data_IF_678586945764
#
_entry.id   IF_678586945764
#
_cell.length_a   1.000
_cell.length_b   1.000
_cell.length_c   1.000
_cell.angle_alpha   90.00
_cell.angle_beta   90.00
_cell.angle_gamma   90.00
#
_symmetry.space_group_name_H-M   'P 1'
#
loop_
_entity.id
_entity.type
_entity.pdbx_description
1 polymer ?
#
# COMPACT_ATOMS: atom_id res chain seq x y z
N UNK A 1 13.80 8.40 20.28
CA UNK A 1 13.31 7.21 19.91
C UNK A 1 12.16 7.51 19.14
N UNK A 2 12.51 7.01 17.67
CA UNK A 2 11.47 7.02 16.80
C UNK A 2 9.68 7.32 17.45
N UNK A 3 8.94 8.09 16.94
CA UNK A 3 7.34 8.60 16.84
C UNK A 3 7.18 7.62 16.18
N UNK A 4 6.60 5.72 16.67
CA UNK A 4 6.42 5.25 16.00
C UNK A 4 4.51 5.29 15.24
N UNK A 5 4.51 5.19 14.36
CA UNK A 5 3.26 5.52 13.95
C UNK A 5 2.48 4.79 14.27
N UNK A 6 1.27 4.81 14.71
CA UNK A 6 0.18 4.08 15.19
C UNK A 6 0.54 2.47 14.53
N UNK A 7 0.02 2.59 13.31
CA UNK A 7 0.66 1.23 12.06
C UNK A 7 1.44 0.47 12.38
N UNK A 8 2.65 1.22 12.78
CA UNK A 8 4.10 0.34 12.93
C UNK A 8 3.99 -0.63 14.32
N UNK A 9 3.12 -0.49 15.28
CA UNK A 9 2.77 -1.50 16.67
C UNK A 9 2.17 -2.24 15.89
N UNK A 10 0.99 -1.93 15.05
CA UNK A 10 -0.22 -3.32 14.60
C UNK A 10 0.70 -4.19 13.83
N UNK A 11 1.38 -3.85 12.68
CA UNK A 11 2.32 -4.69 12.18
C UNK A 11 3.51 -5.32 12.38
N UNK A 12 4.31 -4.68 13.37
CA UNK A 12 5.36 -5.30 14.12
C UNK A 12 5.27 -6.51 14.46
N UNK A 13 4.20 -7.59 15.33
CA UNK A 13 4.31 -8.69 15.36
C UNK A 13 4.53 -9.50 14.07
N UNK A 14 3.57 -9.23 13.07
CA UNK A 14 3.98 -9.97 11.81
C UNK A 14 5.44 -9.96 11.27
N UNK A 15 6.03 -9.03 11.51
CA UNK A 15 7.38 -8.72 10.52
C UNK A 15 8.38 -10.08 11.75
N UNK A 16 8.22 -10.40 13.08
CA UNK A 16 8.95 -10.94 13.85
C UNK A 16 8.37 -12.78 13.80
N UNK A 17 6.91 -12.73 13.02
CA UNK A 17 6.76 -13.86 13.15
C UNK A 17 7.44 -15.44 12.33
N UNK A 18 7.26 -16.57 12.99
CA UNK A 18 8.17 -17.92 12.57
C UNK A 18 7.84 -18.00 11.26
N UNK A 19 6.66 -17.87 10.79
CA UNK A 19 5.94 -18.99 9.59
C UNK A 19 6.45 -17.31 8.67
N UNK A 20 7.22 -17.90 7.53
CA UNK A 20 7.80 -17.33 6.67
C UNK A 20 7.55 -16.60 5.74
N UNK A 21 6.01 -17.04 5.05
CA UNK A 21 4.85 -16.33 4.13
C UNK A 21 4.74 -14.81 4.84
N UNK A 22 3.81 -15.41 6.24
CA UNK A 22 3.35 -14.35 6.96
C UNK A 22 4.48 -13.10 7.38
N UNK A 23 5.44 -13.95 8.05
CA UNK A 23 7.03 -12.81 7.72
C UNK A 23 7.29 -11.62 6.96
N UNK A 24 6.97 -12.53 5.38
CA UNK A 24 7.29 -11.61 4.21
C UNK A 24 6.34 -10.64 3.96
N UNK A 25 5.12 -11.19 4.12
CA UNK A 25 3.96 -10.16 3.60
C UNK A 25 4.02 -8.62 4.62
N UNK A 26 4.28 -9.22 6.10
CA UNK A 26 4.27 -8.76 7.30
C UNK A 26 4.96 -7.18 6.51
N UNK A 27 6.38 -8.10 6.59
CA UNK A 27 7.41 -6.97 6.12
C UNK A 27 7.41 -5.94 4.40
N UNK A 28 6.12 -6.70 3.80
CA UNK A 28 5.42 -6.21 2.14
C UNK A 28 5.09 -4.80 2.48
N UNK A 29 3.87 -5.03 3.69
CA UNK A 29 3.14 -3.62 4.10
C UNK A 29 3.65 -3.29 4.89
N UNK A 30 4.27 -3.68 5.97
CA UNK A 30 5.33 -2.09 6.51
C UNK A 30 5.95 -1.44 5.48
N UNK A 31 6.92 -2.44 4.79
CA UNK A 31 7.29 -1.34 3.94
C UNK A 31 6.55 -0.15 2.89
N UNK A 32 5.12 -0.97 2.82
CA UNK A 32 4.64 -0.13 1.40
C UNK A 32 3.95 1.10 2.24
N UNK A 33 2.90 0.81 3.61
CA UNK A 33 2.75 2.24 4.63
C UNK A 33 3.91 2.92 4.77
N UNK A 34 5.10 2.34 5.00
CA UNK A 34 6.43 3.41 5.89
C UNK A 34 6.45 4.04 4.85
N UNK A 35 6.57 4.03 3.56
CA UNK A 35 6.86 4.92 2.57
C UNK A 35 5.85 6.16 2.68
N UNK A 36 4.48 6.11 2.66
CA UNK A 36 3.47 6.97 2.27
C UNK A 36 3.84 7.64 3.92
N UNK A 37 4.48 6.92 5.30
CA UNK A 37 4.62 7.51 6.32
C UNK A 37 5.63 9.03 5.79
N UNK A 38 6.36 8.97 4.97
CA UNK A 38 7.50 9.05 5.06
C UNK A 38 7.01 10.76 4.15
N UNK A 39 5.86 10.57 3.14
CA UNK A 39 5.35 11.76 2.09
C UNK A 39 4.31 12.14 3.78
N UNK A 40 4.30 11.72 4.69
CA UNK A 40 2.84 12.84 5.50
C UNK A 40 1.80 12.05 5.46
N UNK A 41 1.70 11.30 4.76
CA UNK A 41 0.29 10.73 4.25
C UNK A 41 0.21 9.56 5.72
N UNK A 42 -1.08 9.34 5.70
CA UNK A 42 -1.69 8.28 7.44
C UNK A 42 -3.09 7.14 6.44
N UNK A 43 -2.23 6.04 6.27
CA UNK A 43 -3.20 5.60 5.78
C UNK A 43 -4.81 5.23 7.05
N UNK A 44 -6.04 4.62 6.31
CA UNK A 44 -7.08 4.53 7.04
C UNK A 44 -6.89 3.05 7.74
N UNK A 45 -7.44 3.04 8.77
CA UNK A 45 -8.03 1.95 9.45
C UNK A 45 -8.11 0.48 8.76
N UNK A 46 -9.07 1.27 7.64
CA UNK A 46 -9.58 0.03 6.77
C UNK A 46 -8.15 -0.91 5.88
N UNK A 47 -7.82 0.11 5.72
CA UNK A 47 -6.21 -0.38 5.25
C UNK A 47 -5.53 -1.50 6.17
N UNK A 48 -5.32 -0.84 7.41
CA UNK A 48 -4.59 -1.75 8.30
C UNK A 48 -5.16 -3.10 8.68
N UNK A 49 -6.45 -3.02 9.00
CA UNK A 49 -7.37 -4.63 8.63
C UNK A 49 -7.09 -5.43 7.69
N UNK A 50 -7.34 -4.79 6.52
CA UNK A 50 -7.10 -5.04 5.04
C UNK A 50 -5.73 -6.01 4.77
N UNK A 51 -4.83 -5.02 4.96
CA UNK A 51 -3.21 -5.75 5.46
C UNK A 51 -3.26 -6.67 6.67
N UNK A 52 -3.73 -6.90 7.05
CA UNK A 52 -3.61 -8.10 8.30
C UNK A 52 -4.25 -9.45 7.76
N UNK A 53 -5.53 -9.29 6.90
CA UNK A 53 -6.18 -10.25 6.42
C UNK A 53 -5.63 -10.90 5.32
N UNK A 54 -4.91 -9.99 4.46
CA UNK A 54 -3.96 -10.37 3.90
C UNK A 54 -2.87 -11.31 4.30
N UNK A 55 -2.34 -10.65 5.11
CA UNK A 55 -0.91 -11.15 6.01
C UNK A 55 -1.10 -12.79 6.74
N UNK A 56 -2.61 -12.76 6.95
CA UNK A 56 -2.87 -13.68 7.53
C UNK A 56 -3.28 -15.00 6.65
N UNK A 57 -3.74 -14.72 5.06
CA UNK A 57 -3.75 -15.57 4.14
C UNK A 57 -5.54 -15.46 3.94
N UNK A 58 -6.15 -14.95 4.53
CA UNK A 58 -7.80 -15.07 4.47
C UNK A 58 -8.06 -14.57 2.92
N UNK A 59 -7.61 -13.31 2.83
CA UNK A 59 -7.27 -13.52 1.34
C UNK A 59 -6.31 -12.69 0.29
N UNK A 60 -6.22 -12.41 -1.06
CA UNK A 60 -5.26 -12.65 -1.74
C UNK A 60 -5.85 -11.02 -2.24
N UNK A 61 -4.18 -10.77 -2.41
CA UNK A 61 -3.52 -9.20 -3.09
C UNK A 61 -4.73 -8.91 -4.10
N UNK A 62 -5.17 -9.86 -5.01
CA UNK A 62 -6.08 -9.21 -5.97
C UNK A 62 -7.41 -8.41 -4.92
N UNK A 63 -7.70 -9.31 -3.90
CA UNK A 63 -8.78 -9.35 -3.09
C UNK A 63 -8.41 -8.04 -2.56
N UNK A 64 -7.42 -7.82 -1.53
CA UNK A 64 -7.27 -6.35 -1.46
C UNK A 64 -7.16 -5.21 -2.46
N UNK A 65 -6.95 -5.23 -3.74
CA UNK A 65 -7.17 -4.18 -4.34
C UNK A 65 -8.41 -3.54 -4.66
N UNK A 66 -9.47 -4.97 -5.23
CA UNK A 66 -10.62 -4.60 -5.14
C UNK A 66 -11.44 -4.21 -4.21
N UNK A 67 -11.27 -4.56 -2.94
CA UNK A 67 -11.75 -4.24 -1.39
C UNK A 67 -11.40 -2.57 -1.47
N UNK A 68 -10.43 -1.83 -1.28
CA UNK A 68 -9.50 -0.79 -1.37
C UNK A 68 -10.57 -0.09 -2.60
N UNK A 69 -10.39 0.00 -4.29
CA UNK A 69 -11.21 0.47 -4.91
C UNK A 69 -12.83 0.78 -4.70
N UNK A 70 -13.48 -0.62 -4.30
CA UNK A 70 -14.70 -0.84 -3.66
C UNK A 70 -14.93 0.53 -2.32
N UNK A 71 -14.18 0.75 -1.55
CA UNK A 71 -14.13 1.45 -0.14
C UNK A 71 -14.62 2.58 -0.73
N UNK A 72 -13.70 3.16 -1.91
CA UNK A 72 -13.59 4.65 -2.18
C UNK A 72 -14.56 5.14 -3.30
N UNK A 73 -14.94 3.73 -4.34
CA UNK A 73 -16.61 4.54 -5.10
C UNK A 73 -17.60 4.44 -4.58
N UNK A 74 -17.63 4.57 -3.20
CA UNK A 74 -19.16 4.77 -2.57
C UNK A 74 -19.22 5.91 -2.30
N UNK A 75 -18.42 6.83 -2.03
CA UNK A 75 -18.85 8.51 -1.89
C UNK A 75 -18.06 9.32 -2.55
N UNK A 76 -18.99 10.26 -3.08
CA UNK A 76 -18.54 11.90 -4.52
C UNK A 76 -17.58 12.49 -3.54
N UNK A 77 -18.29 13.14 -2.53
CA UNK A 77 -17.94 14.18 -1.58
C UNK A 77 -16.55 13.77 -0.69
N UNK A 78 -15.62 14.17 -0.67
CA UNK A 78 -14.41 14.03 0.35
C UNK A 78 -13.77 15.09 1.09
N UNK A 79 -13.64 14.88 2.29
CA UNK A 79 -12.28 15.74 2.94
C UNK A 79 -11.27 15.83 2.56
N UNK A 80 -10.13 16.70 2.70
CA UNK A 80 -8.89 16.37 2.30
C UNK A 80 -8.05 15.16 2.79
N UNK A 81 -8.25 15.43 4.16
CA UNK A 81 -8.29 14.23 4.74
C UNK A 81 -8.09 12.93 4.25
N UNK A 82 -9.81 12.68 3.51
CA UNK A 82 -10.06 11.25 3.14
C UNK A 82 -9.29 11.29 1.54
N UNK A 83 -9.13 12.41 1.04
CA UNK A 83 -8.50 11.87 -0.23
C UNK A 83 -6.48 11.42 0.12
N UNK A 84 -6.08 12.37 1.00
CA UNK A 84 -4.91 12.19 1.42
C UNK A 84 -5.01 10.21 1.68
N UNK A 85 -5.34 10.15 3.23
CA UNK A 85 -5.64 8.49 3.10
C UNK A 85 -6.29 7.63 1.99
N UNK A 86 -6.75 8.10 1.23
CA UNK A 86 -7.13 7.57 -0.24
C UNK A 86 -6.07 7.15 -0.93
N UNK A 87 -5.30 7.99 -0.80
CA UNK A 87 -4.00 7.73 -1.75
C UNK A 87 -3.01 6.91 -1.04
N UNK A 88 -2.87 7.16 0.19
CA UNK A 88 -1.97 6.42 1.04
C UNK A 88 -2.56 4.91 0.86
N UNK A 89 -3.64 4.45 1.02
CA UNK A 89 -4.30 3.03 1.16
C UNK A 89 -3.76 2.92 -0.57
N UNK A 90 -4.60 3.22 -1.46
CA UNK A 90 -4.39 2.63 -2.86
C UNK A 90 -2.75 2.36 -3.33
N UNK A 91 -2.18 3.31 -2.65
CA UNK A 91 -1.09 3.52 -3.32
C UNK A 91 -0.31 2.34 -2.38
N UNK A 92 0.10 2.20 -1.07
CA UNK A 92 0.42 1.20 0.11
C UNK A 92 0.00 -0.14 -0.64
N UNK A 93 -1.35 -0.57 -0.99
CA UNK A 93 -2.04 -2.09 -1.44
C UNK A 93 -0.94 -2.14 -2.96
N UNK A 94 -0.46 -1.41 -3.54
CA UNK A 94 -0.22 -1.32 -5.01
C UNK A 94 1.47 -1.26 -5.05
N UNK A 95 2.01 -1.32 -3.79
CA UNK A 95 3.59 -1.16 -3.44
C UNK A 95 3.26 -3.06 -2.72
N UNK A 96 2.70 -2.93 -1.95
CA UNK A 96 2.34 -4.78 -1.38
C UNK A 96 2.17 -5.37 -2.44
N UNK A 97 1.42 -5.82 -3.38
CA UNK A 97 1.52 -6.08 -4.21
C UNK A 97 2.63 -6.14 -5.51
N UNK A 98 3.33 -5.02 -5.57
CA UNK A 98 4.67 -5.06 -6.39
C UNK A 98 5.60 -5.96 -5.64
N UNK A 99 6.11 -5.57 -4.31
CA UNK A 99 6.86 -5.83 -3.40
C UNK A 99 6.63 -7.71 -3.45
N UNK A 100 5.26 -8.68 -3.83
CA UNK A 100 5.40 -9.76 -3.45
C UNK A 100 5.31 -10.40 -5.00
N UNK A 101 5.59 -9.43 -6.01
CA UNK A 101 6.01 -10.34 -7.40
C UNK A 101 7.03 -11.19 -7.35
N UNK A 102 7.45 -12.41 -7.93
CA UNK A 102 8.98 -12.90 -7.93
C UNK A 102 9.72 -12.64 -9.15
N UNK A 103 9.39 -11.38 -9.70
CA UNK A 103 10.78 -10.59 -10.22
C UNK A 103 10.87 -9.30 -10.48
N UNK A 104 11.69 -8.81 -11.53
CA UNK A 104 11.84 -7.18 -11.29
C UNK A 104 12.82 -6.95 -12.40
N UNK A 105 12.89 -6.31 -13.19
CA UNK A 105 13.36 -5.41 -14.29
C UNK A 105 14.36 -4.15 -13.96
N UNK A 106 15.44 -4.07 -13.78
CA UNK A 106 15.57 -2.89 -14.08
C UNK A 106 16.41 -1.67 -14.68
N UNK A 107 15.10 -0.83 -14.93
CA UNK A 107 15.58 -0.03 -16.17
C UNK A 107 14.27 0.95 -16.33
N UNK A 108 14.58 2.36 -16.72
CA UNK A 108 13.75 3.47 -16.92
C UNK A 108 12.47 3.22 -16.94
N UNK A 109 12.30 2.24 -18.27
CA UNK A 109 10.64 1.99 -18.91
C UNK A 109 10.03 1.28 -17.54
N UNK A 110 10.71 0.23 -16.34
CA UNK A 110 10.12 -0.44 -15.67
C UNK A 110 9.68 0.36 -14.53
N UNK A 111 10.36 2.10 -14.15
CA UNK A 111 10.34 2.65 -13.35
C UNK A 111 9.11 3.70 -13.78
N UNK A 112 8.57 3.61 -15.15
CA UNK A 112 7.57 4.28 -15.72
C UNK A 112 6.40 3.56 -15.32
N UNK A 113 6.48 2.39 -15.51
CA UNK A 113 5.49 1.05 -15.69
C UNK A 113 5.00 1.72 -14.37
N UNK A 114 6.20 1.16 -12.69
CA UNK A 114 5.52 1.45 -11.86
C UNK A 114 4.89 2.26 -11.13
N UNK A 115 5.58 3.55 -11.77
CA UNK A 115 5.12 5.03 -11.38
C UNK A 115 3.42 5.10 -11.96
N UNK A 116 2.96 4.40 -13.04
CA UNK A 116 1.97 4.29 -13.74
C UNK A 116 0.99 3.43 -13.00
N UNK A 117 0.86 2.43 -12.42
CA UNK A 117 0.86 1.15 -11.23
C UNK A 117 0.14 1.83 -10.25
N UNK A 118 1.26 2.53 -9.41
CA UNK A 118 1.19 3.22 -8.04
C UNK A 118 0.62 3.80 -8.32
N UNK A 119 -0.03 4.96 -9.39
CA UNK A 119 -0.58 6.21 -9.28
C UNK A 119 -1.51 6.28 -10.11
N UNK A 120 -1.92 5.73 -11.18
CA UNK A 120 -3.39 5.83 -11.72
C UNK A 120 -4.33 5.69 -11.00
N UNK A 121 -5.24 6.12 -11.82
CA UNK A 121 -6.44 7.15 -11.13
C UNK A 121 -6.26 7.82 -10.04
N UNK A 122 -5.27 8.31 -9.97
CA UNK A 122 -5.29 9.15 -8.23
C UNK A 122 -4.50 10.83 -8.83
N UNK A 123 -3.42 10.55 -9.92
CA UNK A 123 -2.95 11.84 -10.55
C UNK A 123 -2.86 11.98 -12.07
N UNK A 124 -3.04 12.96 -12.78
CA UNK A 124 -3.40 12.72 -14.11
C UNK A 124 -2.04 12.11 -14.71
N UNK A 125 -0.72 12.42 -14.18
CA UNK A 125 0.66 11.91 -14.71
C UNK A 125 0.96 10.79 -14.22
N UNK A 126 0.48 9.99 -13.80
CA UNK A 126 0.77 8.36 -14.00
C UNK A 126 1.46 8.05 -14.91
N UNK A 127 2.76 7.15 -14.56
CA UNK A 127 3.49 7.13 -15.73
C UNK A 127 4.47 7.58 -16.50
N UNK A 128 4.30 9.02 -15.88
CA UNK A 128 4.92 10.15 -17.05
C UNK A 128 6.16 10.75 -16.42
N UNK A 129 7.27 10.81 -17.18
CA UNK A 129 8.50 11.98 -16.49
C UNK A 129 7.51 13.45 -17.01
N UNK A 130 8.47 13.70 -15.43
CA UNK A 130 8.20 15.20 -15.43
C UNK A 130 9.64 16.03 -16.18
N UNK A 131 9.11 16.61 -16.97
CA UNK A 131 10.13 17.94 -17.86
C UNK A 131 10.05 19.41 -17.33
#
# INVERSE_FOLDING_TARGET
>A
MTDMKPWGFELEPYIREAEPERARRGRDWSTAIGLQAVDGLSPSTYLIDTAKQHIEGLITIDQVRKRIDSYYERKQDRTQEELESKEADVVSSRIAMILGETAFTFSPSAWKRIHGRLFEGLIESAGSYRT
#
